data_IF_958648394768
#
_entry.id   IF_958648394768
#
_cell.length_a   1.000
_cell.length_b   1.000
_cell.length_c   1.000
_cell.angle_alpha   90.00
_cell.angle_beta   90.00
_cell.angle_gamma   90.00
#
_symmetry.space_group_name_H-M   'P 1'
#
loop_
_entity.id
_entity.type
_entity.pdbx_description
1 polymer ?
#
# COMPACT_ATOMS: atom_id res chain seq x y z
N UNK A 1 12.59 -4.05 -6.73
CA UNK A 1 13.95 -3.73 -6.23
C UNK A 1 14.53 -5.39 -6.62
N UNK A 2 15.78 -5.66 -7.07
CA UNK A 2 16.28 -6.98 -7.28
C UNK A 2 17.84 -6.82 -6.25
N UNK A 3 18.66 -7.59 -6.22
CA UNK A 3 19.36 -8.06 -5.67
C UNK A 3 20.30 -8.47 -6.23
N UNK A 4 21.61 -8.30 -7.29
CA UNK A 4 21.97 -9.23 -8.12
C UNK A 4 23.51 -9.27 -7.42
N UNK A 5 24.37 -10.05 -7.98
CA UNK A 5 25.84 -10.21 -7.54
C UNK A 5 26.47 -9.38 -8.26
N UNK A 6 27.26 -8.19 -8.06
CA UNK A 6 28.00 -7.25 -9.00
C UNK A 6 29.53 -7.70 -8.65
N UNK A 7 30.08 -6.69 -9.38
CA UNK A 7 31.38 -7.00 -9.47
C UNK A 7 32.18 -6.81 -7.96
N UNK A 8 31.99 -5.88 -7.31
CA UNK A 8 32.52 -5.37 -5.82
C UNK A 8 31.44 -5.63 -4.66
N UNK A 9 30.40 -6.61 -4.95
CA UNK A 9 29.97 -6.87 -3.99
C UNK A 9 27.69 -6.98 -4.59
N UNK A 10 27.20 -6.65 -3.44
CA UNK A 10 26.05 -7.05 -3.87
C UNK A 10 25.61 -5.47 -4.81
N UNK A 11 24.43 -6.02 -5.43
CA UNK A 11 23.91 -4.54 -6.56
C UNK A 11 22.32 -4.44 -6.37
N UNK A 12 22.22 -3.46 -5.29
CA UNK A 12 20.57 -3.21 -5.10
C UNK A 12 20.20 -2.46 -6.44
N UNK A 13 19.20 -2.89 -7.83
CA UNK A 13 18.36 -2.32 -8.86
C UNK A 13 17.30 -2.02 -8.34
N UNK A 14 17.10 -0.73 -8.36
CA UNK A 14 15.52 -0.66 -8.45
C UNK A 14 15.21 0.39 -10.04
N UNK A 15 13.83 0.07 -10.41
CA UNK A 15 13.23 1.18 -10.95
C UNK A 15 11.78 1.52 -10.94
N UNK A 16 11.76 2.40 -11.14
CA UNK A 16 10.29 3.33 -10.56
C UNK A 16 9.26 4.05 -11.91
N UNK A 17 8.59 3.55 -12.17
CA UNK A 17 7.78 4.15 -12.55
C UNK A 17 7.04 5.63 -12.50
N UNK A 18 7.11 6.43 -13.47
CA UNK A 18 6.72 7.78 -13.76
C UNK A 18 6.99 8.65 -12.63
N UNK A 19 8.53 8.46 -11.58
CA UNK A 19 9.46 9.07 -11.22
C UNK A 19 10.11 9.83 -12.19
N UNK A 20 10.31 11.28 -11.55
CA UNK A 20 11.62 12.53 -12.26
C UNK A 20 13.09 11.64 -11.10
N UNK A 21 14.15 12.54 -12.13
CA UNK A 21 15.43 12.13 -11.63
C UNK A 21 15.51 12.53 -10.44
N UNK A 22 15.15 13.67 -10.08
CA UNK A 22 14.82 13.78 -8.35
C UNK A 22 14.44 12.98 -7.43
N UNK A 23 13.31 12.75 -7.53
CA UNK A 23 12.94 11.70 -6.80
C UNK A 23 13.25 10.24 -6.61
N UNK A 24 14.17 9.91 -7.85
CA UNK A 24 14.68 9.09 -7.74
C UNK A 24 16.30 8.96 -7.49
N UNK A 25 16.88 9.82 -7.48
CA UNK A 25 17.76 10.36 -6.73
C UNK A 25 17.92 9.54 -5.20
N UNK A 26 16.61 10.98 -5.14
CA UNK A 26 15.88 10.39 -3.41
C UNK A 26 15.96 9.27 -2.73
N UNK A 27 15.24 8.72 -3.53
CA UNK A 27 15.13 6.89 -3.34
C UNK A 27 16.55 6.38 -3.12
N UNK A 28 17.23 6.76 -4.02
CA UNK A 28 18.84 6.20 -4.14
C UNK A 28 19.23 6.39 -2.87
N UNK A 29 19.74 7.84 -2.39
CA UNK A 29 19.64 7.94 -0.96
C UNK A 29 19.16 7.56 0.16
N UNK A 30 17.98 7.29 0.37
CA UNK A 30 16.99 6.93 1.03
C UNK A 30 17.85 5.35 1.51
N UNK A 31 17.49 4.41 0.29
CA UNK A 31 18.15 3.00 0.59
C UNK A 31 19.36 2.64 1.26
N UNK A 32 20.21 3.67 0.18
CA UNK A 32 21.67 3.73 0.36
C UNK A 32 21.93 4.16 2.30
N UNK A 33 21.25 5.01 2.38
CA UNK A 33 21.17 5.31 4.10
C UNK A 33 20.62 4.10 5.05
N UNK A 34 19.61 4.00 4.82
CA UNK A 34 18.98 2.54 5.62
C UNK A 34 19.59 1.41 5.46
N UNK A 35 20.26 0.81 4.67
CA UNK A 35 21.29 -0.16 4.19
C UNK A 35 22.79 -0.11 5.00
N UNK A 36 23.29 1.12 5.57
CA UNK A 36 24.43 1.43 6.19
C UNK A 36 23.58 1.92 7.26
N UNK A 37 22.62 2.36 7.53
CA UNK A 37 22.57 2.22 8.72
C UNK A 37 22.31 0.56 9.54
N UNK A 38 21.18 0.03 9.16
CA UNK A 38 21.39 -0.99 9.59
C UNK A 38 22.28 -2.67 9.33
N UNK A 39 23.55 -2.09 8.22
CA UNK A 39 24.36 -3.12 8.20
C UNK A 39 25.67 -2.61 9.65
N UNK A 40 26.05 -1.44 9.40
CA UNK A 40 27.17 -0.98 9.92
C UNK A 40 26.68 -0.76 11.47
N UNK A 41 25.69 -0.67 12.01
CA UNK A 41 25.31 0.01 13.47
C UNK A 41 26.19 0.30 14.59
N UNK A 42 26.74 1.87 13.61
CA UNK A 42 28.23 2.57 13.99
C UNK A 42 27.48 2.96 16.07
N UNK A 43 26.60 3.12 15.83
CA UNK A 43 26.36 3.50 17.36
C UNK A 43 25.99 2.00 18.48
N UNK A 44 26.36 0.76 17.67
CA UNK A 44 25.75 -0.25 18.46
C UNK A 44 24.77 -0.38 19.50
N UNK A 45 23.80 0.35 18.71
CA UNK A 45 22.21 -0.34 19.58
C UNK A 45 21.84 -1.49 19.20
N UNK A 46 21.10 -1.83 20.73
CA UNK A 46 20.29 -3.37 20.59
C UNK A 46 19.55 -2.87 19.29
N UNK A 47 19.42 -4.84 19.13
CA UNK A 47 18.29 -4.90 17.90
C UNK A 47 16.46 -4.27 17.79
N UNK A 48 16.37 -4.23 19.37
CA UNK A 48 15.30 -3.52 19.02
C UNK A 48 15.44 -1.81 18.81
N UNK A 49 16.50 -1.50 19.43
CA UNK A 49 16.85 0.15 19.44
C UNK A 49 17.25 0.37 18.20
N UNK A 50 17.92 -0.60 17.31
CA UNK A 50 17.45 -0.16 15.91
C UNK A 50 17.11 -0.76 14.67
N UNK A 51 15.88 -1.64 15.28
CA UNK A 51 14.64 -1.59 14.22
C UNK A 51 13.85 -0.31 14.38
N UNK A 52 13.42 0.35 15.86
CA UNK A 52 13.05 1.41 16.11
C UNK A 52 13.36 2.51 15.13
N UNK A 53 15.00 2.58 15.10
CA UNK A 53 15.49 3.74 14.09
C UNK A 53 15.53 3.63 12.88
N UNK A 54 15.35 2.20 12.00
CA UNK A 54 14.87 2.11 11.08
C UNK A 54 13.97 1.91 10.67
N UNK A 55 13.02 1.85 11.48
CA UNK A 55 11.35 2.05 11.27
C UNK A 55 11.14 3.57 11.25
N UNK A 56 11.81 4.53 12.09
CA UNK A 56 11.58 5.75 11.81
C UNK A 56 11.94 6.34 10.79
N UNK A 57 12.68 5.76 10.13
CA UNK A 57 13.75 6.12 8.85
C UNK A 57 12.84 5.82 7.58
N UNK A 58 12.38 4.39 7.69
CA UNK A 58 11.20 4.43 6.85
C UNK A 58 9.74 5.10 6.80
N UNK A 59 9.28 5.70 7.91
CA UNK A 59 8.31 6.08 8.30
C UNK A 59 8.82 7.88 7.65
N UNK A 60 9.72 8.30 7.98
CA UNK A 60 9.71 9.65 7.52
C UNK A 60 10.23 9.93 5.96
N UNK A 61 10.46 8.77 5.45
CA UNK A 61 10.94 8.64 3.85
C UNK A 61 9.19 8.44 3.06
N UNK A 62 8.20 7.70 3.86
CA UNK A 62 6.89 7.76 3.45
C UNK A 62 5.52 8.59 3.96
N UNK A 63 6.11 9.89 4.75
CA UNK A 63 4.85 10.59 5.30
C UNK A 63 4.33 11.10 4.54
N UNK A 64 4.47 11.55 3.22
CA UNK A 64 3.17 11.79 2.47
C UNK A 64 2.06 10.28 1.99
N UNK A 65 2.81 9.41 2.05
CA UNK A 65 1.67 8.16 1.84
C UNK A 65 1.06 8.02 3.27
N UNK A 66 2.01 7.85 4.74
CA UNK A 66 1.45 7.29 5.59
C UNK A 66 0.38 8.30 6.21
N UNK A 67 0.42 9.92 5.72
CA UNK A 67 -1.11 10.87 6.31
C UNK A 67 -2.33 10.21 5.00
N UNK A 68 -1.92 9.70 4.25
CA UNK A 68 -2.89 9.34 2.87
C UNK A 68 -3.48 8.04 3.74
N UNK A 69 -2.36 6.96 4.10
CA UNK A 69 -2.86 5.58 5.05
C UNK A 69 -3.95 6.09 6.39
N UNK A 70 -3.70 7.17 6.88
CA UNK A 70 -3.97 7.49 8.13
C UNK A 70 -5.57 8.05 7.98
N UNK A 71 -5.86 8.99 7.15
CA UNK A 71 -7.40 9.36 6.93
C UNK A 71 -8.17 8.20 6.01
N UNK A 72 -7.51 7.31 5.57
CA UNK A 72 -8.38 6.16 4.61
C UNK A 72 -8.12 5.26 5.89
N UNK A 73 -7.32 4.90 6.76
CA UNK A 73 -8.02 3.83 7.92
C UNK A 73 -9.42 4.57 8.95
N UNK A 74 -8.83 6.13 9.54
CA UNK A 74 -9.98 6.66 9.98
C UNK A 74 -11.23 6.52 9.38
N UNK A 75 -11.56 6.75 8.01
CA UNK A 75 -12.49 6.55 7.21
C UNK A 75 -13.17 5.34 7.00
N UNK A 76 -12.22 4.37 6.94
CA UNK A 76 -12.56 2.29 7.12
C UNK A 76 -12.98 2.29 8.38
N UNK A 77 -12.45 2.64 9.27
CA UNK A 77 -12.79 2.43 10.63
C UNK A 77 -14.14 3.12 11.40
N UNK A 78 -14.51 4.22 10.59
CA UNK A 78 -15.67 4.79 10.78
C UNK A 78 -17.08 3.83 10.64
N UNK A 79 -16.69 3.43 8.79
CA UNK A 79 -17.61 2.65 8.06
C UNK A 79 -17.55 1.57 8.63
N UNK A 80 -16.89 0.97 9.50
CA UNK A 80 -16.75 -0.53 10.38
C UNK A 80 -17.70 -0.26 11.20
N UNK A 81 -17.84 0.79 11.95
CA UNK A 81 -18.43 1.40 13.16
C UNK A 81 -19.90 1.39 12.95
N UNK A 82 -20.62 2.03 11.82
CA UNK A 82 -21.65 1.96 11.10
C UNK A 82 -21.92 0.87 10.73
N UNK A 83 -21.36 -0.53 9.99
CA UNK A 83 -22.12 -1.48 9.87
C UNK A 83 -22.23 -2.21 11.16
N UNK A 84 -21.33 -1.83 12.30
CA UNK A 84 -21.82 -2.84 13.12
C UNK A 84 -22.72 -2.14 14.29
N UNK A 85 -23.19 -1.16 14.06
CA UNK A 85 -24.67 -1.02 14.57
C UNK A 85 -26.01 -0.77 13.79
N UNK A 86 -25.56 -0.99 11.99
CA UNK A 86 -26.73 -0.92 11.45
C UNK A 86 -26.80 -3.01 11.24
N UNK A 87 -26.00 -3.65 12.29
CA UNK A 87 -26.30 -5.35 12.48
C UNK A 87 -26.61 -5.34 13.34
N UNK A 88 -27.01 -4.34 14.09
CA UNK A 88 -27.93 -4.44 15.89
C UNK A 88 -26.51 -5.64 16.77
N UNK A 89 -25.00 -5.81 16.11
CA UNK A 89 -24.17 -6.73 17.10
C UNK A 89 -24.07 -6.52 18.33
N UNK A 90 -24.24 -7.17 19.26
CA UNK A 90 -24.12 -7.19 20.54
C UNK A 90 -22.57 -6.95 21.15
N UNK A 91 -21.71 -7.05 20.03
CA UNK A 91 -20.39 -7.51 20.50
C UNK A 91 -19.58 -6.06 21.02
N UNK A 92 -20.03 -5.24 21.57
CA UNK A 92 -19.41 -4.42 22.34
C UNK A 92 -18.14 -4.29 22.56
N UNK A 93 -17.58 -5.45 22.70
CA UNK A 93 -16.25 -5.72 22.62
C UNK A 93 -15.00 -4.82 21.66
N UNK A 94 -15.96 -5.54 19.90
CA UNK A 94 -15.65 -5.25 18.96
C UNK A 94 -15.40 -3.85 19.01
N UNK A 95 -17.03 -3.37 18.86
CA UNK A 95 -17.32 -1.73 19.19
C UNK A 95 -15.91 -1.04 19.83
N UNK A 96 -15.32 -1.59 21.03
CA UNK A 96 -14.31 -0.88 21.84
C UNK A 96 -13.45 -0.70 21.17
N UNK A 97 -12.69 -2.03 20.78
CA UNK A 97 -11.87 -1.55 20.14
C UNK A 97 -11.35 -1.26 18.86
N UNK A 98 -12.40 -0.95 18.43
CA UNK A 98 -12.56 0.18 16.47
C UNK A 98 -12.29 1.06 17.06
N UNK A 99 -13.22 1.61 18.23
CA UNK A 99 -13.02 2.93 18.73
C UNK A 99 -12.12 3.66 19.51
N UNK A 100 -11.47 2.66 20.18
CA UNK A 100 -9.86 2.66 20.47
C UNK A 100 -8.83 2.89 20.16
N UNK A 101 -9.21 2.55 18.11
CA UNK A 101 -8.23 2.58 17.26
C UNK A 101 -8.45 3.47 16.83
N UNK A 102 -9.87 3.78 16.09
CA UNK A 102 -9.94 5.19 15.37
C UNK A 102 -9.60 6.41 16.71
N UNK A 103 -9.67 6.56 17.88
CA UNK A 103 -8.92 7.92 18.51
C UNK A 103 -7.61 7.81 18.26
N UNK A 104 -7.10 6.68 18.30
CA UNK A 104 -5.20 6.74 18.06
C UNK A 104 -5.43 7.01 16.54
N UNK A 105 -5.95 7.42 15.35
CA UNK A 105 -5.91 7.62 14.34
C UNK A 105 -5.85 9.23 14.25
N UNK A 106 -6.56 10.33 15.17
CA UNK A 106 -7.17 11.19 15.64
C UNK A 106 -5.70 12.05 15.95
N UNK A 107 -4.38 12.35 15.11
CA UNK A 107 -3.09 12.71 15.16
C UNK A 107 -2.88 13.81 13.93
N UNK A 108 -2.15 15.10 14.01
CA UNK A 108 -1.84 15.52 13.11
C UNK A 108 -0.58 15.30 12.23
N UNK A 109 -0.55 14.93 11.09
CA UNK A 109 1.03 14.72 10.14
C UNK A 109 0.99 16.07 9.89
N UNK A 110 2.15 16.89 10.34
CA UNK A 110 2.86 18.22 9.86
C UNK A 110 3.80 17.48 8.98
N UNK A 111 4.11 18.33 7.81
CA UNK A 111 5.55 17.46 6.72
C UNK A 111 6.71 17.65 8.11
N UNK A 112 7.20 16.21 7.80
CA UNK A 112 8.75 16.06 8.96
C UNK A 112 9.51 15.90 7.75
N UNK A 113 10.37 17.06 7.46
CA UNK A 113 11.68 17.10 6.28
C UNK A 113 12.70 16.00 6.86
N UNK A 114 12.70 15.55 5.89
CA UNK A 114 13.83 14.15 5.79
C UNK A 114 15.42 14.15 6.66
N UNK A 115 15.61 15.69 6.62
CA UNK A 115 16.73 15.77 7.68
C UNK A 115 16.73 15.75 8.88
N UNK A 116 15.82 15.76 9.43
CA UNK A 116 15.46 16.23 10.97
C UNK A 116 15.86 15.11 12.01
N UNK A 117 15.94 13.76 11.79
CA UNK A 117 16.40 12.80 12.31
C UNK A 117 17.16 12.83 13.51
N UNK A 118 18.28 13.31 13.11
CA UNK A 118 19.99 13.33 13.56
C UNK A 118 19.54 13.93 15.08
N UNK A 119 18.75 14.51 15.69
CA UNK A 119 18.48 15.32 16.77
C UNK A 119 17.22 15.58 17.61
N UNK A 120 17.09 13.92 18.08
CA UNK A 120 15.24 13.81 18.20
C UNK A 120 15.28 13.97 19.84
N UNK A 121 15.39 15.39 20.68
CA UNK A 121 14.51 15.58 21.61
C UNK A 121 13.85 16.54 21.31
N UNK A 122 13.45 16.75 20.12
CA UNK A 122 12.61 18.28 19.91
C UNK A 122 10.92 18.05 19.53
N UNK A 123 10.10 18.85 19.91
CA UNK A 123 8.98 18.86 19.45
C UNK A 123 8.31 18.61 18.10
N UNK A 124 9.62 18.84 17.11
CA UNK A 124 9.16 18.46 15.82
C UNK A 124 9.14 17.00 15.44
N UNK A 125 9.38 15.76 16.29
CA UNK A 125 9.52 14.58 16.05
C UNK A 125 8.05 14.12 17.12
N UNK A 126 6.87 14.71 17.00
CA UNK A 126 6.26 14.23 17.49
C UNK A 126 5.01 13.29 16.46
N UNK A 127 5.27 13.79 15.59
CA UNK A 127 4.48 12.65 14.04
C UNK A 127 5.07 11.43 14.09
N UNK A 128 6.14 11.31 14.21
CA UNK A 128 6.64 10.00 14.23
C UNK A 128 6.25 8.74 15.50
N UNK A 129 6.60 9.62 16.81
CA UNK A 129 6.23 9.12 18.14
C UNK A 129 4.38 8.29 17.60
N UNK A 130 3.41 9.06 17.14
CA UNK A 130 2.78 8.99 16.86
C UNK A 130 1.90 8.17 16.03
N UNK A 131 3.00 8.03 14.85
CA UNK A 131 2.51 6.93 13.73
C UNK A 131 3.36 5.48 14.55
N UNK A 132 4.61 5.70 15.26
CA UNK A 132 4.69 4.48 16.15
C UNK A 132 4.00 3.97 17.23
N UNK A 133 3.08 4.86 17.43
CA UNK A 133 2.11 4.03 18.77
C UNK A 133 1.28 3.43 17.83
N UNK A 134 0.52 4.25 17.10
CA UNK A 134 0.02 3.54 16.32
C UNK A 134 -0.02 2.10 15.38
N UNK A 135 0.96 2.10 14.59
CA UNK A 135 1.57 0.96 14.47
C UNK A 135 1.82 -0.25 15.59
N UNK A 136 2.28 0.08 16.64
CA UNK A 136 2.79 -0.85 17.75
C UNK A 136 1.13 -1.47 18.36
N UNK A 137 -0.18 -0.35 18.69
CA UNK A 137 -1.07 -1.06 18.38
C UNK A 137 -2.02 -1.78 17.60
N UNK A 138 -1.70 -1.55 16.19
CA UNK A 138 -1.83 -2.60 15.42
C UNK A 138 -1.46 -3.49 14.80
N UNK A 139 -0.06 -3.59 15.28
CA UNK A 139 0.38 -4.87 15.44
C UNK A 139 0.13 -5.82 16.64
N UNK A 140 -0.15 -5.31 17.68
CA UNK A 140 -0.65 -5.79 18.92
C UNK A 140 -2.04 -6.28 18.42
N UNK A 141 -2.87 -5.98 17.95
CA UNK A 141 -4.36 -6.30 17.55
C UNK A 141 -3.64 -7.51 16.23
N UNK A 142 -2.99 -7.20 15.71
CA UNK A 142 -2.92 -8.27 14.81
C UNK A 142 -2.04 -9.92 15.32
N UNK A 143 -1.42 -9.73 16.36
CA UNK A 143 -0.83 -10.37 17.23
C UNK A 143 -1.78 -11.00 17.80
N UNK A 144 -2.62 -10.21 18.99
CA UNK A 144 -3.18 -10.82 20.08
C UNK A 144 -4.69 -11.63 19.43
N UNK A 145 -4.68 -12.19 18.50
CA UNK A 145 -6.17 -12.58 17.45
C UNK A 145 -7.13 -11.60 18.14
N UNK A 146 -7.32 -10.26 18.42
CA UNK A 146 -8.12 -9.65 18.45
C UNK A 146 -10.33 -9.70 17.96
N UNK A 147 -10.85 -9.21 18.48
CA UNK A 147 -11.72 -9.01 18.15
C UNK A 147 -12.03 -8.41 16.30
N UNK A 148 -11.23 -7.49 16.22
CA UNK A 148 -10.68 -7.14 14.95
C UNK A 148 -10.27 -7.67 14.33
N UNK A 149 -9.14 -8.77 14.28
CA UNK A 149 -8.80 -9.24 13.72
C UNK A 149 -9.54 -10.63 12.97
N UNK A 150 -10.07 -11.21 13.88
CA UNK A 150 -11.50 -12.20 13.77
C UNK A 150 -12.81 -11.28 12.90
N UNK A 151 -12.91 -10.73 13.31
CA UNK A 151 -14.10 -9.77 12.76
C UNK A 151 -13.83 -9.35 10.99
N UNK A 152 -12.67 -8.72 11.03
CA UNK A 152 -11.86 -8.55 9.69
C UNK A 152 -11.82 -9.82 8.61
N UNK A 153 -11.43 -11.17 8.98
CA UNK A 153 -11.28 -12.44 8.63
C UNK A 153 -12.62 -12.41 8.58
N UNK A 154 -13.73 -12.79 9.09
CA UNK A 154 -15.35 -13.40 8.48
C UNK A 154 -15.96 -12.56 8.04
N UNK A 155 -15.91 -11.22 8.25
CA UNK A 155 -16.72 -9.98 7.55
C UNK A 155 -16.27 -9.65 5.79
N UNK A 156 -14.81 -9.86 5.68
CA UNK A 156 -14.27 -9.04 4.66
C UNK A 156 -14.61 -10.46 3.60
N UNK A 157 -15.01 -11.51 4.11
CA UNK A 157 -15.58 -12.70 3.43
C UNK A 157 -16.79 -13.09 2.72
N UNK A 158 -18.05 -12.04 3.30
CA UNK A 158 -19.14 -12.10 3.02
C UNK A 158 -19.87 -12.46 1.36
N UNK A 159 -20.33 -12.53 1.30
CA UNK A 159 -20.85 -12.91 -0.27
C UNK A 159 -21.25 -11.66 -0.99
N UNK A 160 -21.79 -10.89 0.25
CA UNK A 160 -22.54 -9.66 -0.17
C UNK A 160 -21.02 -7.96 -0.56
N UNK A 161 -20.93 -7.99 -1.77
CA UNK A 161 -19.78 -7.42 -2.24
C UNK A 161 -20.45 -6.18 -1.62
N UNK A 162 -21.05 -5.86 -1.76
CA UNK A 162 -21.40 -4.07 -0.97
C UNK A 162 -21.60 -3.85 0.63
N UNK A 163 -21.38 -4.96 1.38
CA UNK A 163 -21.38 -5.08 2.52
C UNK A 163 -20.00 -5.81 2.95
N UNK A 164 -19.34 -6.66 2.05
CA UNK A 164 -17.36 -6.32 2.85
C UNK A 164 -16.71 -5.55 2.58
N UNK A 165 -17.42 -4.66 1.76
CA UNK A 165 -16.30 -3.26 1.03
C UNK A 165 -15.73 -2.88 2.48
N UNK A 166 -16.27 -1.97 3.77
CA UNK A 166 -15.64 -1.27 4.37
C UNK A 166 -14.15 -2.67 5.20
N UNK A 167 -14.73 -3.93 5.47
CA UNK A 167 -13.95 -4.56 5.86
C UNK A 167 -12.92 -5.02 5.18
N UNK A 168 -13.26 -4.77 3.81
CA UNK A 168 -12.17 -4.90 2.89
C UNK A 168 -10.99 -3.67 3.34
N UNK A 169 -11.43 -3.02 2.76
CA UNK A 169 -10.76 -1.36 3.17
C UNK A 169 -9.82 -1.04 4.27
N UNK A 170 -10.53 -2.06 5.71
CA UNK A 170 -9.84 -1.74 7.03
C UNK A 170 -8.33 -2.96 6.69
N UNK A 171 -9.17 -3.91 6.55
CA UNK A 171 -8.14 -4.96 6.31
C UNK A 171 -6.99 -4.47 5.32
N UNK A 172 -7.32 -3.64 4.31
CA UNK A 172 -6.00 -3.25 3.49
C UNK A 172 -4.85 -2.04 3.84
N UNK A 173 -5.52 -1.63 4.60
CA UNK A 173 -4.82 -0.15 5.54
C UNK A 173 -4.23 -0.61 6.51
N UNK A 174 -4.58 -1.27 7.15
CA UNK A 174 -4.63 -2.14 8.81
C UNK A 174 -2.92 -2.74 8.48
N UNK A 175 -3.05 -3.86 7.27
CA UNK A 175 -1.43 -4.16 6.47
C UNK A 175 -0.95 -3.49 6.08
N UNK A 176 -1.21 -1.81 5.06
CA UNK A 176 -0.47 -1.02 4.75
C UNK A 176 0.60 -0.37 6.28
N UNK A 177 0.00 -0.36 7.05
CA UNK A 177 0.58 0.24 8.56
C UNK A 177 1.31 -0.72 9.21
N UNK A 178 0.80 -1.91 9.39
CA UNK A 178 1.96 -3.00 9.82
C UNK A 178 2.73 -3.61 8.73
N UNK A 179 2.97 -3.03 7.60
CA UNK A 179 3.62 -4.36 6.58
C UNK A 179 5.68 -2.79 6.94
N UNK A 180 5.28 -1.63 7.28
CA UNK A 180 6.45 -0.83 8.13
C UNK A 180 7.42 -1.39 8.90
N UNK A 181 6.33 -1.93 10.14
CA UNK A 181 7.17 -2.52 10.82
C UNK A 181 7.61 -3.67 10.54
N UNK A 182 6.96 -4.47 9.91
CA UNK A 182 7.48 -5.44 9.18
C UNK A 182 8.82 -5.66 8.17
N UNK A 183 8.59 -4.58 7.65
CA UNK A 183 10.33 -4.14 7.00
C UNK A 183 11.50 -3.73 7.80
N UNK A 184 10.88 -2.79 9.00
CA UNK A 184 11.95 -2.56 9.45
C UNK A 184 12.95 -3.77 11.00
N UNK A 185 11.55 -4.40 10.94
CA UNK A 185 12.06 -5.66 11.63
C UNK A 185 12.69 -6.67 10.50
N UNK A 186 12.47 -7.24 9.17
CA UNK A 186 13.24 -8.01 8.35
C UNK A 186 14.28 -7.21 7.91
N UNK A 187 14.69 -5.89 7.86
CA UNK A 187 15.82 -5.54 7.35
C UNK A 187 17.00 -5.76 8.58
N UNK A 188 16.50 -5.49 9.91
CA UNK A 188 17.28 -5.85 10.67
C UNK A 188 17.68 -7.27 11.09
N UNK A 189 17.20 -8.11 10.69
CA UNK A 189 17.02 -9.33 10.74
C UNK A 189 18.04 -10.07 9.92
N UNK A 190 17.58 -9.17 8.42
CA UNK A 190 18.71 -9.62 7.41
C UNK A 190 20.43 -8.90 7.79
N UNK A 191 19.79 -7.65 8.01
CA UNK A 191 21.53 -7.51 8.52
C UNK A 191 22.46 -8.47 8.91
N UNK A 192 21.17 -8.73 10.19
CA UNK A 192 22.54 -9.84 11.23
C UNK A 192 22.98 -11.15 10.40
N UNK A 193 21.86 -11.30 9.52
CA UNK A 193 21.40 -12.93 9.04
C UNK A 193 22.45 -13.33 7.52
N UNK A 194 22.92 -12.03 6.99
CA UNK A 194 23.53 -11.54 6.00
C UNK A 194 24.43 -10.31 5.81
N UNK A 195 25.21 -9.91 6.27
CA UNK A 195 26.07 -9.01 6.94
C UNK A 195 26.90 -8.36 5.70
N UNK A 196 26.73 -9.51 4.74
CA UNK A 196 27.62 -9.61 3.11
C UNK A 196 26.62 -8.40 2.34
N UNK A 197 25.34 -8.70 2.77
CA UNK A 197 24.57 -8.00 1.64
C UNK A 197 24.35 -6.62 1.85
N UNK A 198 24.89 -6.06 3.08
CA UNK A 198 25.33 -4.43 3.43
C UNK A 198 26.74 -4.01 3.77
N UNK A 199 27.62 -4.38 2.93
CA UNK A 199 29.06 -4.45 2.87
C UNK A 199 28.97 -3.84 2.06
N UNK A 200 29.58 -3.06 1.25
CA UNK A 200 30.66 -2.63 -0.26
C UNK A 200 29.07 -2.45 -0.84
N UNK A 201 28.09 -2.51 -0.76
CA UNK A 201 26.79 -2.51 -1.88
C UNK A 201 27.37 -1.39 -2.82
N UNK A 202 25.91 -1.46 -3.85
CA UNK A 202 25.64 -0.87 -4.54
C UNK A 202 23.82 -0.50 -5.38
N UNK A 203 23.85 0.68 -4.99
CA UNK A 203 22.00 1.33 -5.21
C UNK A 203 22.40 1.44 -7.15
N UNK A 204 21.97 1.03 -7.64
CA UNK A 204 21.80 1.36 -8.81
C UNK A 204 20.27 1.52 -9.34
N UNK A 205 19.85 3.16 -10.15
CA UNK A 205 18.30 3.25 -10.29
C UNK A 205 18.35 3.00 -11.90
N UNK A 206 17.50 2.11 -12.14
CA UNK A 206 16.72 2.21 -13.39
C UNK A 206 15.96 2.98 -14.38
N UNK A 207 15.96 4.33 -15.32
CA UNK A 207 15.51 5.37 -15.85
C UNK A 207 13.84 4.36 -16.13
N UNK A 208 13.29 5.01 -16.09
CA UNK A 208 11.64 4.84 -16.47
C UNK A 208 12.26 4.40 -18.13
N UNK A 209 11.52 3.43 -18.97
CA UNK A 209 11.22 3.53 -19.77
C UNK A 209 10.33 4.59 -20.47
N UNK A 210 11.05 5.24 -21.88
CA UNK A 210 10.49 5.78 -22.91
C UNK A 210 8.98 5.03 -23.59
N UNK A 211 7.94 5.89 -23.44
CA UNK A 211 6.64 5.42 -23.72
C UNK A 211 7.28 5.14 -25.49
N UNK A 212 7.05 3.61 -26.02
CA UNK A 212 6.50 3.19 -26.82
C UNK A 212 5.12 3.69 -27.51
N UNK A 213 5.69 4.94 -28.79
CA UNK A 213 4.21 5.03 -29.27
C UNK A 213 3.25 3.93 -29.61
N UNK A 214 2.00 3.96 -29.51
CA UNK A 214 0.84 2.56 -29.54
C UNK A 214 1.39 2.21 -31.08
N UNK A 215 1.55 0.96 -31.13
CA UNK A 215 1.78 0.61 -32.64
C UNK A 215 0.44 0.13 -33.38
N UNK A 216 -0.34 0.62 -32.66
CA UNK A 216 -2.03 0.31 -33.37
C UNK A 216 -2.31 1.85 -33.08
N UNK A 217 -2.64 2.36 -34.22
CA UNK A 217 -3.82 3.86 -34.51
C UNK A 217 -4.55 3.52 -33.34
N UNK A 218 -5.03 4.26 -32.77
CA UNK A 218 -6.37 4.66 -31.70
C UNK A 218 -7.71 4.77 -32.87
N UNK A 219 -8.27 3.16 -33.09
CA UNK A 219 -9.37 3.43 -33.90
C UNK A 219 -9.88 4.36 -33.53
N UNK A 220 -10.66 5.51 -34.12
CA UNK A 220 -11.66 6.92 -34.25
C UNK A 220 -13.48 6.04 -33.46
N UNK A 221 -13.71 4.39 -33.15
CA UNK A 221 -14.39 3.84 -33.00
C UNK A 221 -15.22 4.01 -31.86
N UNK A 222 -15.82 5.67 -31.79
CA UNK A 222 -16.54 6.18 -31.04
C UNK A 222 -17.28 5.02 -30.01
N UNK A 223 -17.82 5.08 -28.54
CA UNK A 223 -18.79 4.00 -28.15
C UNK A 223 -20.33 4.17 -29.19
N UNK A 224 -20.59 5.40 -29.81
CA UNK A 224 -21.19 5.86 -30.49
C UNK A 224 -21.50 5.23 -31.55
N UNK A 225 -20.56 4.87 -32.20
CA UNK A 225 -20.25 4.09 -33.69
C UNK A 225 -20.45 2.71 -33.41
N UNK A 226 -19.66 1.87 -32.03
CA UNK A 226 -19.88 0.82 -31.72
C UNK A 226 -21.57 0.48 -31.36
N UNK A 227 -22.12 1.50 -30.81
CA UNK A 227 -24.02 1.33 -30.88
C UNK A 227 -24.31 1.04 -32.19
N UNK A 228 -24.18 1.63 -33.31
CA UNK A 228 -24.90 2.33 -34.23
C UNK A 228 -24.45 0.70 -35.24
N UNK A 229 -23.37 0.18 -35.49
CA UNK A 229 -23.04 -0.77 -35.78
C UNK A 229 -23.96 -2.13 -34.97
N UNK A 230 -23.94 -1.85 -33.92
CA UNK A 230 -24.59 -3.33 -33.43
C UNK A 230 -26.23 -3.14 -34.10
N UNK A 231 -27.02 -1.61 -33.82
CA UNK A 231 -28.41 -1.43 -34.85
C UNK A 231 -28.50 -1.97 -35.64
N UNK A 232 -27.39 -1.96 -36.61
CA UNK A 232 -27.61 -1.70 -37.86
C UNK A 232 -27.28 -3.25 -37.94
N UNK A 233 -27.02 -4.20 -37.57
CA UNK A 233 -26.34 -5.69 -37.42
C UNK A 233 -27.51 -5.76 -36.94
N UNK A 234 -28.18 -5.55 -35.91
CA UNK A 234 -29.64 -6.66 -35.79
C UNK A 234 -30.83 -5.91 -36.85
N UNK A 235 -30.59 -5.43 -37.39
CA UNK A 235 -32.06 -4.67 -38.38
C UNK A 235 -31.35 -5.77 -39.95
N UNK A 236 -30.10 -5.93 -40.14
CA UNK A 236 -29.75 -6.89 -40.87
C UNK A 236 -30.32 -8.35 -40.59
N UNK A 237 -30.20 -8.80 -39.76
CA UNK A 237 -30.36 -9.89 -38.65
C UNK A 237 -32.10 -10.54 -39.49
N UNK A 238 -32.81 -9.18 -38.86
CA UNK A 238 -33.96 -9.25 -38.87
C UNK A 238 -35.03 -9.02 -39.94
N UNK A 239 -34.20 -8.83 -40.82
CA UNK A 239 -34.87 -8.61 -42.83
C UNK A 239 -34.17 -9.75 -43.32
N UNK A 240 -33.17 -10.42 -42.66
CA UNK A 240 -32.77 -12.07 -43.30
C UNK A 240 -33.97 -12.94 -42.67
N UNK A 241 -34.31 -12.72 -41.48
CA UNK A 241 -35.02 -13.97 -40.73
C UNK A 241 -36.10 -13.38 -41.63
N UNK A 242 -36.90 -12.08 -41.92
CA UNK A 242 -37.85 -11.93 -42.48
C UNK A 242 -37.98 -12.86 -44.21
N UNK A 243 -36.88 -12.80 -44.72
CA UNK A 243 -36.56 -13.58 -45.78
C UNK A 243 -36.35 -15.05 -46.03
N UNK A 244 -36.00 -15.47 -45.33
CA UNK A 244 -36.14 -17.10 -44.80
C UNK A 244 -37.42 -17.33 -44.72
N UNK A 245 -38.09 -16.70 -43.95
CA UNK A 245 -39.44 -16.88 -43.78
C UNK A 245 -40.71 -17.03 -44.63
N UNK A 246 -40.58 -15.79 -45.74
CA UNK A 246 -40.85 -15.58 -46.92
C UNK A 246 -41.02 -16.93 -48.43
N UNK A 247 -39.57 -17.05 -48.07
CA UNK A 247 -39.05 -18.69 -48.82
C UNK A 247 -39.98 -19.82 -48.74
N UNK A 248 -40.11 -19.93 -47.47
CA UNK A 248 -40.68 -21.28 -46.74
C UNK A 248 -41.90 -21.49 -47.42
N UNK A 249 -42.50 -20.11 -47.35
CA UNK A 249 -44.48 -19.85 -47.60
C UNK A 249 -44.62 -20.57 -49.47
N UNK A 250 -43.97 -20.04 -50.51
CA UNK A 250 -43.62 -20.05 -51.95
C UNK A 250 -43.31 -21.40 -52.35
N UNK A 251 -43.44 -22.73 -51.64
CA UNK A 251 -42.54 -24.04 -52.24
C UNK A 251 -43.64 -25.02 -51.62
#
# INVERSE_FOLDING_TARGET
>A
MTILEGTNGPEFVFAANRKDEEETRATARFVTNLLQLAGQNLQNLSSDALEKRVLRMILAFNMSRITEYKDKLDKALGLCLEDHERRQSEDEALKSELQKLREKCNFSVNNIREQEEIKCKSPSCRPLRDCERLINLIHNAQLAMTGIKKAVRTKARGSEFLRSGPWCELKHYLGRWHSYRQAANFIVCAAAAWPLLFQDFKITSLPSSTRISKPIVQSDLTAVAIVQHMEAFEKRISAGWVWIRLSKFNS
#
